data_IF_047287841025
#
_entry.id   IF_047287841025
#
_cell.length_a   1.000
_cell.length_b   1.000
_cell.length_c   1.000
_cell.angle_alpha   90.00
_cell.angle_beta   90.00
_cell.angle_gamma   90.00
#
_symmetry.space_group_name_H-M   'P 1'
#
loop_
_entity.id
_entity.type
_entity.pdbx_description
1 polymer ?
#
# COMPACT_ATOMS: atom_id res chain seq x y z
N UNK A 1 3.27 -28.06 -17.53
CA UNK A 1 2.42 -26.88 -18.08
C UNK A 1 1.94 -26.30 -16.86
N UNK A 2 2.73 -25.61 -16.16
CA UNK A 2 2.84 -25.13 -15.20
C UNK A 2 2.14 -23.38 -15.14
N UNK A 3 0.85 -23.51 -14.78
CA UNK A 3 0.04 -21.94 -14.05
C UNK A 3 0.67 -21.91 -12.92
N UNK A 4 1.35 -20.63 -12.89
CA UNK A 4 1.51 -20.08 -11.53
C UNK A 4 0.73 -18.67 -11.69
N UNK A 5 0.34 -18.26 -9.99
CA UNK A 5 -0.47 -17.36 -10.02
C UNK A 5 0.63 -16.53 -8.76
N UNK A 6 1.61 -15.87 -9.19
CA UNK A 6 1.85 -15.08 -7.88
C UNK A 6 0.70 -14.00 -7.64
N UNK A 7 -0.18 -14.71 -6.70
CA UNK A 7 -1.36 -13.75 -6.34
C UNK A 7 -0.63 -12.17 -5.20
N UNK A 8 -0.75 -11.05 -5.65
CA UNK A 8 -1.06 -10.09 -4.47
C UNK A 8 -2.01 -9.51 -4.29
N UNK A 9 -2.01 -9.76 -3.11
CA UNK A 9 -3.44 -9.32 -2.81
C UNK A 9 -2.85 -7.68 -1.42
N UNK A 10 -3.59 -6.57 -1.73
CA UNK A 10 -2.93 -5.68 -1.08
C UNK A 10 -4.20 -4.54 -0.01
N UNK A 11 -4.30 -4.95 0.99
CA UNK A 11 -5.27 -3.91 2.00
C UNK A 11 -4.78 -2.54 1.92
N UNK A 12 -5.19 -1.50 0.83
CA UNK A 12 -4.36 -0.22 1.03
C UNK A 12 -5.43 0.68 2.57
N UNK A 13 -4.51 1.29 2.92
CA UNK A 13 -4.81 2.32 3.48
C UNK A 13 -5.53 1.44 5.03
N UNK A 14 -5.05 1.14 6.24
CA UNK A 14 -5.48 0.17 7.08
C UNK A 14 -6.22 1.56 7.64
N UNK A 15 -7.22 1.42 8.31
CA UNK A 15 -7.84 3.02 8.60
C UNK A 15 -8.52 2.39 10.46
N UNK A 16 -7.45 3.33 11.34
CA UNK A 16 -8.06 2.77 12.71
C UNK A 16 -8.19 1.27 13.03
N UNK A 17 -9.11 1.40 14.40
CA UNK A 17 -9.59 -0.05 14.51
C UNK A 17 -10.59 -0.39 13.86
N UNK A 18 -11.39 -0.09 13.28
CA UNK A 18 -12.12 -0.71 12.46
C UNK A 18 -12.15 -1.24 10.81
N UNK A 19 -10.92 -0.39 10.20
CA UNK A 19 -9.52 -1.31 9.47
C UNK A 19 -9.16 -2.47 9.85
N UNK A 20 -8.39 -2.37 10.91
CA UNK A 20 -7.50 -3.00 11.46
C UNK A 20 -8.52 -4.70 11.93
N UNK A 21 -9.60 -4.10 11.74
CA UNK A 21 -10.93 -5.38 13.06
C UNK A 21 -11.20 -6.48 11.29
N UNK A 22 -11.96 -5.18 10.23
CA UNK A 22 -12.37 -5.78 8.93
C UNK A 22 -11.10 -6.87 8.12
N UNK A 23 -10.41 -6.39 8.69
CA UNK A 23 -8.78 -6.94 7.75
C UNK A 23 -8.49 -8.09 8.42
N UNK A 24 -9.02 -8.18 9.37
CA UNK A 24 -8.58 -9.63 10.77
C UNK A 24 -9.24 -10.22 10.14
N UNK A 25 -10.61 -10.13 9.90
CA UNK A 25 -12.19 -11.20 9.33
C UNK A 25 -12.03 -11.69 8.69
N UNK A 26 -11.95 -10.66 7.15
CA UNK A 26 -11.69 -11.34 5.77
C UNK A 26 -10.68 -11.46 5.14
N UNK A 27 -9.35 -11.22 5.67
CA UNK A 27 -7.72 -11.49 4.46
C UNK A 27 -7.75 -13.13 5.01
N UNK A 28 -8.28 -13.11 6.06
CA UNK A 28 -7.63 -15.26 6.46
C UNK A 28 -8.06 -15.79 5.02
N UNK A 29 -9.63 -15.49 4.84
CA UNK A 29 -10.52 -16.53 3.38
C UNK A 29 -10.00 -15.67 2.10
N UNK A 30 -9.71 -14.70 2.18
CA UNK A 30 -9.26 -14.14 0.74
C UNK A 30 -7.80 -14.86 0.62
N UNK A 31 -6.72 -14.77 1.52
CA UNK A 31 -5.55 -15.50 1.22
C UNK A 31 -6.01 -16.61 1.10
N UNK A 32 -6.17 -17.91 1.64
CA UNK A 32 -6.96 -19.31 1.41
C UNK A 32 -7.34 -18.88 0.24
N UNK A 33 -8.31 -19.11 -0.13
CA UNK A 33 -9.18 -18.99 -0.80
C UNK A 33 -8.62 -18.46 -2.23
N UNK A 34 -7.45 -17.99 -2.58
CA UNK A 34 -6.89 -17.29 -3.74
C UNK A 34 -5.58 -17.69 -3.87
N UNK A 35 -5.05 -18.82 -2.72
CA UNK A 35 -3.66 -19.04 -2.56
C UNK A 35 -2.56 -17.75 -2.89
N UNK A 36 -2.85 -16.85 -1.88
CA UNK A 36 -1.87 -16.02 -1.79
C UNK A 36 -0.58 -16.07 -1.17
N UNK A 37 0.22 -15.59 -2.29
CA UNK A 37 1.71 -15.53 -2.17
C UNK A 37 2.55 -14.64 -1.13
N UNK A 38 2.05 -13.87 -2.15
CA UNK A 38 2.53 -12.28 -1.42
C UNK A 38 1.82 -11.38 -0.98
N UNK A 39 2.00 -10.83 0.32
CA UNK A 39 0.63 -10.13 1.17
C UNK A 39 1.25 -8.55 1.33
N UNK A 40 1.08 -7.65 0.47
CA UNK A 40 1.63 -6.25 0.98
C UNK A 40 0.42 -5.22 1.70
N UNK A 41 1.03 -4.64 2.61
CA UNK A 41 -0.24 -4.00 3.22
C UNK A 41 -0.02 -2.69 3.54
N UNK A 42 -1.10 -1.28 2.87
CA UNK A 42 -0.86 -0.27 3.31
C UNK A 42 -1.06 -0.07 4.86
N UNK A 43 -0.08 0.53 5.30
CA UNK A 43 -0.61 0.44 6.79
C UNK A 43 -0.59 2.18 7.66
N UNK A 44 -0.58 3.08 6.55
CA UNK A 44 -0.12 4.67 6.61
C UNK A 44 -1.20 5.06 7.73
N UNK A 45 -2.50 4.82 7.98
CA UNK A 45 -3.38 5.17 9.09
C UNK A 45 -3.76 4.09 9.78
N UNK A 46 -3.48 3.00 10.44
CA UNK A 46 -3.72 2.35 10.92
C UNK A 46 -3.86 2.79 12.64
N UNK A 47 -2.66 3.18 12.96
CA UNK A 47 -2.79 3.96 14.93
C UNK A 47 -3.79 4.84 14.74
N UNK A 48 -5.31 4.61 14.69
CA UNK A 48 -6.50 5.32 15.14
C UNK A 48 -6.66 7.06 13.44
N UNK A 49 -5.89 6.12 12.67
CA UNK A 49 -5.97 7.03 11.41
C UNK A 49 -4.77 7.55 11.05
N UNK A 50 -3.95 7.63 11.26
CA UNK A 50 -2.75 8.36 11.68
C UNK A 50 -1.16 7.80 11.88
N UNK A 51 -0.47 7.38 11.04
CA UNK A 51 0.67 6.30 11.32
C UNK A 51 0.80 5.13 11.49
N UNK A 52 1.30 4.64 12.39
CA UNK A 52 1.74 2.93 12.76
C UNK A 52 2.65 2.59 13.80
N UNK A 53 2.28 1.83 14.59
CA UNK A 53 3.11 1.89 15.74
C UNK A 53 3.35 0.47 15.87
N UNK A 54 4.78 0.20 16.52
CA UNK A 54 5.62 -1.18 16.41
C UNK A 54 4.22 -2.45 16.93
N UNK A 55 3.51 -2.00 17.56
CA UNK A 55 2.67 -3.24 18.06
C UNK A 55 1.80 -3.65 17.03
N UNK A 56 1.30 -2.11 15.96
CA UNK A 56 0.24 -2.35 15.27
C UNK A 56 0.65 -2.97 13.87
N UNK A 57 2.42 -3.06 13.63
CA UNK A 57 3.26 -4.01 12.54
C UNK A 57 2.72 -4.70 12.77
N UNK A 58 3.73 -5.54 14.16
CA UNK A 58 3.57 -6.66 14.48
C UNK A 58 2.27 -7.06 14.40
N UNK A 59 1.19 -6.67 14.63
CA UNK A 59 -0.51 -7.23 14.37
C UNK A 59 -0.81 -7.96 12.55
N UNK A 60 -0.05 -6.52 12.36
CA UNK A 60 0.14 -6.80 10.60
C UNK A 60 0.59 -7.98 9.56
N UNK A 61 2.04 -8.07 10.24
CA UNK A 61 2.60 -8.92 10.20
C UNK A 61 1.93 -10.46 10.56
N UNK A 62 1.36 -10.87 11.66
CA UNK A 62 0.78 -11.36 12.25
C UNK A 62 -0.36 -12.22 11.39
N UNK A 63 -1.06 -11.24 10.52
CA UNK A 63 -2.02 -11.76 9.82
C UNK A 63 -1.45 -11.84 8.27
N UNK A 64 -0.01 -12.29 8.19
CA UNK A 64 1.07 -12.29 7.12
C UNK A 64 1.47 -11.52 6.11
N UNK A 65 1.41 -10.12 6.52
CA UNK A 65 2.04 -9.51 5.87
C UNK A 65 3.72 -9.63 5.24
N UNK A 66 3.90 -9.51 4.13
CA UNK A 66 5.24 -9.63 3.85
C UNK A 66 5.78 -7.92 3.84
N UNK A 67 5.19 -7.43 3.40
CA UNK A 67 5.77 -6.10 3.73
C UNK A 67 4.91 -5.35 3.58
N UNK A 68 4.79 -3.86 4.49
CA UNK A 68 4.01 -2.83 4.95
C UNK A 68 4.68 -1.47 4.28
N UNK A 69 3.69 -1.22 3.45
CA UNK A 69 3.91 -0.12 3.12
C UNK A 69 3.33 1.35 3.59
N UNK A 70 3.60 2.34 3.44
CA UNK A 70 3.25 3.34 4.20
C UNK A 70 2.27 4.72 3.19
N UNK A 71 2.72 5.78 3.73
CA UNK A 71 2.45 7.07 3.17
C UNK A 71 2.92 8.74 4.02
N UNK A 72 1.77 9.63 3.26
CA UNK A 72 2.40 10.93 4.24
C UNK A 72 2.23 10.46 5.96
N UNK A 73 1.67 9.74 6.09
CA UNK A 73 1.75 9.38 7.81
C UNK A 73 2.45 8.60 8.81
N UNK A 74 3.33 8.57 7.61
CA UNK A 74 4.33 7.28 8.57
C UNK A 74 5.10 8.05 9.92
N UNK A 75 5.27 9.37 9.95
CA UNK A 75 5.77 9.86 10.76
C UNK A 75 5.43 10.49 12.38
N UNK A 76 3.78 9.92 12.08
CA UNK A 76 2.85 10.65 12.77
C UNK A 76 2.59 9.55 14.45
N UNK A 77 3.93 8.78 14.41
CA UNK A 77 3.74 7.76 15.69
C UNK A 77 5.43 7.29 15.77
N UNK A 78 5.60 8.65 16.51
CA UNK A 78 7.37 8.57 17.08
C UNK A 78 7.75 7.52 17.32
N UNK A 79 6.69 6.17 17.85
CA UNK A 79 8.09 4.60 18.48
C UNK A 79 8.08 4.28 17.00
N UNK A 80 7.96 4.45 15.76
CA UNK A 80 7.90 4.12 14.85
C UNK A 80 9.49 4.46 14.37
N UNK A 81 10.11 4.88 14.31
CA UNK A 81 11.23 5.63 14.00
C UNK A 81 12.23 5.17 14.55
N UNK A 82 12.55 4.58 15.95
CA UNK A 82 13.58 3.50 16.67
C UNK A 82 13.39 1.63 15.97
N UNK A 83 11.29 1.85 15.99
CA UNK A 83 11.44 0.45 15.21
C UNK A 83 11.93 -0.28 13.85
N UNK A 84 11.97 0.82 13.00
CA UNK A 84 12.76 0.98 11.60
C UNK A 84 13.98 1.12 11.35
N UNK A 85 14.80 1.56 13.00
CA UNK A 85 15.90 1.13 13.02
C UNK A 85 17.42 0.33 13.06
N UNK A 86 17.15 -0.19 11.86
CA UNK A 86 17.62 -1.94 11.54
C UNK A 86 19.23 -1.38 10.33
N UNK A 87 19.77 -2.50 10.44
CA UNK A 87 20.45 -2.47 9.11
C UNK A 87 19.83 -3.00 7.84
N UNK A 88 20.56 -2.00 6.75
CA UNK A 88 19.69 -2.20 5.29
C UNK A 88 19.92 -3.36 5.25
N UNK A 89 20.59 -4.79 5.28
CA UNK A 89 20.60 -5.75 5.14
C UNK A 89 19.95 -7.21 6.08
N UNK A 90 19.27 -6.23 7.17
CA UNK A 90 18.38 -7.22 7.94
C UNK A 90 17.14 -8.02 6.91
N UNK A 91 16.55 -9.01 7.58
CA UNK A 91 15.42 -9.69 7.14
C UNK A 91 14.27 -9.80 7.96
N UNK A 92 14.80 -9.14 8.92
CA UNK A 92 13.53 -8.96 10.16
C UNK A 92 12.66 -8.20 9.31
N UNK A 93 10.96 -8.32 10.42
CA UNK A 93 10.32 -7.44 10.25
C UNK A 93 10.06 -6.35 10.35
N UNK A 94 10.83 -5.39 11.33
CA UNK A 94 11.18 -4.21 11.11
C UNK A 94 11.68 -3.16 9.65
N UNK A 95 12.45 -4.60 8.94
CA UNK A 95 13.01 -4.10 7.85
C UNK A 95 12.24 -4.16 6.45
N UNK A 96 11.28 -4.74 6.84
CA UNK A 96 10.20 -4.80 5.93
C UNK A 96 8.52 -3.72 5.70
N UNK A 97 8.94 -2.76 6.82
CA UNK A 97 8.47 -1.70 6.80
C UNK A 97 8.91 -0.60 5.21
N UNK A 98 8.12 -0.20 4.75
CA UNK A 98 8.72 0.74 3.97
C UNK A 98 7.86 2.24 3.76
N UNK A 99 8.87 3.11 3.69
CA UNK A 99 8.45 4.58 3.73
C UNK A 99 8.03 4.99 1.92
N UNK A 100 8.12 6.82 2.20
CA UNK A 100 8.05 7.07 0.42
C UNK A 100 9.41 6.97 0.24
N UNK A 101 9.63 6.74 -1.08
CA UNK A 101 11.84 6.30 -0.99
C UNK A 101 11.96 7.96 -1.43
N UNK A 102 11.31 8.56 -2.16
CA UNK A 102 11.61 9.92 -2.51
C UNK A 102 11.34 10.88 -1.80
N UNK A 103 11.49 10.85 -0.69
CA UNK A 103 11.93 11.80 0.52
C UNK A 103 13.18 12.21 0.33
N UNK A 104 13.44 13.35 1.51
CA UNK A 104 14.86 14.00 1.09
C UNK A 104 16.12 12.61 1.41
N UNK A 105 17.03 13.03 0.66
CA UNK A 105 18.33 12.03 1.29
C UNK A 105 18.55 12.04 2.97
N UNK A 106 19.07 10.87 3.23
CA UNK A 106 18.84 10.88 5.00
C UNK A 106 17.98 10.89 6.01
N UNK A 107 16.40 10.62 5.60
CA UNK A 107 15.33 10.11 5.81
C UNK A 107 15.14 8.49 6.35
N UNK A 108 15.06 8.67 7.33
CA UNK A 108 15.05 7.36 8.12
C UNK A 108 14.40 6.54 7.26
N UNK A 109 14.63 4.96 7.84
CA UNK A 109 13.70 3.69 7.13
C UNK A 109 13.88 3.96 5.65
N UNK A 110 13.35 2.58 5.01
CA UNK A 110 13.94 2.17 3.75
C UNK A 110 12.43 2.37 2.81
N UNK A 111 13.00 2.99 1.62
CA UNK A 111 11.83 2.90 0.04
C UNK A 111 11.53 1.60 -0.07
N UNK A 112 12.45 0.61 -0.30
CA UNK A 112 12.40 -0.23 -0.84
C UNK A 112 12.87 -1.73 0.35
N UNK A 113 12.00 -2.92 -0.40
CA UNK A 113 12.57 -4.33 0.33
C UNK A 113 12.23 -5.33 -1.27
N UNK A 114 13.41 -5.78 -1.17
CA UNK A 114 13.63 -7.06 -2.27
C UNK A 114 14.03 -8.09 -1.38
N UNK A 115 12.91 -9.08 -1.24
CA UNK A 115 12.95 -10.68 -0.49
C UNK A 115 12.97 -11.93 -1.61
N UNK A 116 12.59 -12.78 -0.97
CA UNK A 116 12.33 -14.03 -1.20
C UNK A 116 11.39 -14.57 -0.27
N UNK A 117 10.31 -15.20 -1.07
CA UNK A 117 9.27 -15.99 -0.68
C UNK A 117 9.99 -17.74 0.06
N UNK A 118 8.84 -18.39 0.50
CA UNK A 118 9.10 -19.18 0.96
C UNK A 118 9.53 -20.81 -0.01
N UNK A 119 8.93 -20.61 -1.27
CA UNK A 119 9.02 -21.56 -2.38
C UNK A 119 10.10 -21.05 -3.61
N UNK A 120 11.06 -19.83 -3.16
CA UNK A 120 12.23 -19.11 -3.77
C UNK A 120 11.68 -18.47 -4.61
N UNK A 121 10.87 -17.86 -4.67
CA UNK A 121 10.42 -16.54 -5.71
C UNK A 121 11.28 -15.56 -5.49
N UNK A 122 11.56 -14.41 -6.05
CA UNK A 122 12.18 -13.43 -5.73
C UNK A 122 11.45 -11.84 -5.57
N UNK A 123 11.06 -11.16 -4.94
CA UNK A 123 10.02 -10.26 -4.79
C UNK A 123 10.55 -8.92 -4.67
N UNK A 124 10.38 -8.00 -4.96
CA UNK A 124 10.59 -6.20 -4.77
C UNK A 124 9.13 -5.65 -4.49
N UNK A 125 8.95 -4.54 -3.44
CA UNK A 125 8.07 -3.52 -3.26
C UNK A 125 8.30 -2.39 -2.70
N UNK A 126 8.22 -1.44 -3.84
CA UNK A 126 8.74 -0.01 -4.00
C UNK A 126 7.56 0.59 -3.06
N UNK A 127 7.94 2.05 -2.34
CA UNK A 127 6.93 2.68 -1.79
C UNK A 127 6.84 4.23 -2.63
N UNK A 128 6.53 5.20 -3.18
CA UNK A 128 6.49 6.30 -3.53
C UNK A 128 5.55 7.64 -3.11
N UNK A 129 5.77 8.36 -3.27
CA UNK A 129 4.51 9.27 -2.84
C UNK A 129 4.63 10.63 -4.02
N UNK A 130 3.18 10.95 -4.51
CA UNK A 130 3.04 12.13 -5.29
C UNK A 130 3.47 13.16 -5.37
N UNK A 131 3.66 14.60 -5.83
CA UNK A 131 3.85 15.32 -5.29
C UNK A 131 2.40 16.68 -5.85
N UNK A 132 2.21 16.40 -6.33
CA UNK A 132 0.83 17.11 -6.79
C UNK A 132 -0.59 17.15 -5.47
N UNK A 133 -1.03 18.21 -4.76
CA UNK A 133 -1.82 18.28 -3.92
C UNK A 133 -1.04 17.76 -2.35
N UNK A 134 0.24 16.85 -2.62
CA UNK A 134 0.52 16.45 -1.56
C UNK A 134 1.95 18.15 -1.13
N UNK A 135 2.92 17.18 0.40
CA UNK A 135 4.02 17.84 0.58
C UNK A 135 5.23 17.62 -0.32
N UNK A 136 6.36 18.63 -0.56
CA UNK A 136 6.67 18.32 -0.99
C UNK A 136 7.99 17.46 -0.90
N UNK A 137 8.33 16.79 -2.28
CA UNK A 137 9.56 15.58 -2.06
C UNK A 137 10.56 15.64 -3.66
N UNK A 138 10.81 14.34 -3.72
CA UNK A 138 11.57 14.54 -4.61
C UNK A 138 11.35 13.90 -6.07
N UNK A 139 10.99 13.66 -7.07
CA UNK A 139 10.69 13.31 -7.81
C UNK A 139 10.27 11.75 -8.13
N UNK A 140 9.22 11.35 -7.84
CA UNK A 140 8.86 9.64 -8.00
C UNK A 140 9.40 9.21 -9.36
N UNK A 141 9.15 10.17 -10.55
CA UNK A 141 9.51 9.16 -11.77
C UNK A 141 11.00 8.90 -11.60
N UNK A 142 11.67 9.72 -11.60
CA UNK A 142 13.10 9.57 -11.58
C UNK A 142 13.74 8.35 -10.42
N UNK A 143 12.98 8.69 -8.90
CA UNK A 143 13.13 7.93 -7.85
C UNK A 143 12.94 6.33 -8.55
N UNK A 144 12.09 6.19 -8.85
CA UNK A 144 11.30 5.09 -9.78
C UNK A 144 12.48 4.16 -10.49
N UNK A 145 13.05 5.19 -11.45
CA UNK A 145 14.31 4.31 -12.46
C UNK A 145 15.42 4.21 -11.21
N UNK A 146 15.81 4.84 -10.70
CA UNK A 146 16.83 4.85 -9.79
C UNK A 146 17.15 3.64 -9.09
N UNK A 147 15.85 3.41 -8.42
CA UNK A 147 15.49 2.11 -7.60
C UNK A 147 15.37 0.90 -8.34
N UNK A 148 14.86 0.58 -9.59
CA UNK A 148 14.59 -0.28 -10.27
C UNK A 148 16.29 -0.92 -10.97
N UNK A 149 17.07 0.50 -11.35
CA UNK A 149 18.43 -0.10 -12.11
C UNK A 149 18.93 -0.95 -10.85
N UNK A 150 18.41 -1.18 -9.49
CA UNK A 150 19.21 -1.89 -8.73
C UNK A 150 18.56 -3.21 -8.06
N UNK A 151 17.16 -3.13 -8.45
CA UNK A 151 16.50 -4.61 -8.11
C UNK A 151 16.91 -5.85 -8.91
N UNK A 152 16.77 -6.91 -8.74
CA UNK A 152 17.36 -8.05 -9.41
C UNK A 152 15.62 -8.75 -9.75
N UNK A 153 15.12 -8.50 -9.18
CA UNK A 153 13.69 -9.47 -8.82
C UNK A 153 12.90 -8.84 -9.86
N UNK A 154 11.90 -10.32 -10.70
CA UNK A 154 11.25 -9.77 -11.28
C UNK A 154 9.67 -9.36 -11.00
N UNK A 155 9.35 -10.23 -9.75
CA UNK A 155 8.07 -9.64 -9.14
C UNK A 155 8.24 -8.00 -8.51
N UNK A 156 8.00 -7.05 -9.01
CA UNK A 156 8.04 -6.02 -8.81
C UNK A 156 6.48 -5.28 -8.72
N UNK A 157 6.04 -4.90 -7.28
CA UNK A 157 5.12 -3.99 -7.01
C UNK A 157 5.43 -2.44 -6.40
N UNK A 158 4.93 -1.63 -7.27
CA UNK A 158 4.56 -0.26 -6.63
C UNK A 158 3.66 0.38 -5.74
N UNK A 159 3.57 0.65 -5.28
CA UNK A 159 2.75 1.12 -4.06
C UNK A 159 3.15 3.00 -4.31
N UNK A 160 1.87 3.25 -4.88
CA UNK A 160 2.04 4.69 -4.94
C UNK A 160 1.19 5.51 -4.18
N UNK A 161 1.47 6.11 -3.53
CA UNK A 161 0.59 7.25 -2.44
C UNK A 161 0.74 8.47 -2.81
N UNK A 162 -0.98 8.86 -3.85
CA UNK A 162 -0.87 10.30 -4.34
C UNK A 162 -1.56 10.42 -4.41
N UNK A 163 -2.45 12.10 -4.31
CA UNK A 163 -3.51 12.20 -4.54
C UNK A 163 -4.16 12.64 -6.05
N UNK A 164 -3.30 12.92 -6.97
CA UNK A 164 -3.88 13.15 -8.17
C UNK A 164 -3.98 12.05 -8.82
N UNK A 165 -4.95 11.87 -9.50
CA UNK A 165 -5.31 10.68 -10.36
C UNK A 165 -4.39 10.90 -11.93
N UNK A 166 -3.91 12.06 -12.45
CA UNK A 166 -2.81 12.19 -13.52
C UNK A 166 -1.36 11.39 -13.16
N UNK A 167 -1.39 12.37 -11.97
CA UNK A 167 0.03 11.95 -11.58
C UNK A 167 0.44 9.91 -11.34
N UNK A 168 -0.84 9.58 -10.66
CA UNK A 168 -1.14 8.09 -10.82
C UNK A 168 -0.99 7.63 -12.20
N UNK A 169 -1.74 7.75 -13.08
CA UNK A 169 -1.86 7.12 -14.45
C UNK A 169 -0.82 7.60 -15.13
N UNK A 170 0.07 8.51 -15.29
CA UNK A 170 1.09 8.81 -15.82
C UNK A 170 2.44 7.86 -15.40
N UNK A 171 2.19 7.59 -13.90
CA UNK A 171 3.20 6.65 -13.21
C UNK A 171 3.13 4.91 -13.78
N UNK A 172 1.85 4.77 -13.85
CA UNK A 172 1.18 3.42 -14.77
C UNK A 172 2.10 3.46 -15.96
N UNK A 173 1.61 4.23 -16.76
CA UNK A 173 2.25 4.04 -17.96
C UNK A 173 3.66 4.21 -18.04
N UNK A 174 4.33 5.12 -16.93
CA UNK A 174 5.61 4.74 -16.83
C UNK A 174 6.58 3.62 -16.90
N UNK A 175 6.06 3.40 -16.05
CA UNK A 175 6.62 1.96 -15.72
C UNK A 175 5.47 0.59 -16.41
N UNK A 176 5.07 0.78 -17.30
CA UNK A 176 4.19 -0.33 -17.85
C UNK A 176 5.77 -1.08 -18.94
N UNK A 177 5.38 -2.41 -18.45
CA UNK A 177 6.29 -3.15 -18.86
C UNK A 177 7.64 -3.54 -18.20
N UNK A 178 7.77 -2.71 -16.81
CA UNK A 178 8.92 -2.27 -15.82
C UNK A 178 8.84 -2.89 -14.73
N UNK A 179 7.65 -3.04 -14.23
CA UNK A 179 6.90 -3.72 -12.71
C UNK A 179 5.93 -4.42 -13.13
N UNK A 180 5.56 -5.38 -12.47
CA UNK A 180 4.49 -6.46 -12.43
C UNK A 180 3.11 -6.01 -11.79
N UNK A 181 3.16 -4.47 -10.75
CA UNK A 181 2.18 -3.85 -10.66
C UNK A 181 2.02 -2.62 -10.08
N UNK A 182 1.52 -1.19 -10.47
CA UNK A 182 1.35 -0.10 -10.16
C UNK A 182 0.10 0.63 -9.32
N UNK A 183 0.43 0.17 -8.12
CA UNK A 183 -1.32 0.61 -7.60
C UNK A 183 -1.16 1.96 -6.82
N UNK A 184 -1.99 2.46 -6.91
CA UNK A 184 -2.69 4.19 -6.20
C UNK A 184 -2.74 3.63 -4.83
N UNK A 185 -2.74 4.81 -3.69
CA UNK A 185 -3.41 4.79 -2.69
C UNK A 185 -3.11 6.21 -2.09
N UNK A 186 -3.57 6.62 -1.00
CA UNK A 186 -3.77 7.67 -0.07
C UNK A 186 -5.68 8.21 -0.63
N UNK A 187 -6.30 7.96 -1.52
CA UNK A 187 -7.21 9.08 -1.87
C UNK A 187 -8.63 8.10 -0.97
N UNK A 188 -8.79 6.91 -0.43
CA UNK A 188 -9.50 6.19 0.04
C UNK A 188 -10.76 5.57 -0.61
N UNK A 189 -10.65 5.96 -1.70
CA UNK A 189 -11.94 5.35 -2.66
C UNK A 189 -11.57 4.53 -3.77
N UNK A 190 -12.18 3.24 -3.90
CA UNK A 190 -11.25 2.35 -4.50
C UNK A 190 -12.13 2.84 -6.27
N UNK A 191 -11.20 2.89 -7.01
CA UNK A 191 -11.24 3.02 -8.46
C UNK A 191 -11.88 2.07 -9.28
N UNK A 192 -12.64 2.05 -10.35
CA UNK A 192 -13.15 0.93 -11.32
C UNK A 192 -12.35 0.49 -12.38
N UNK A 193 -10.96 1.06 -12.51
CA UNK A 193 -10.33 0.79 -13.51
C UNK A 193 -9.11 -0.05 -13.70
N UNK A 194 -9.06 -0.45 -12.57
CA UNK A 194 -8.14 -1.95 -12.72
C UNK A 194 -8.44 -2.57 -13.91
N UNK A 195 -7.07 -2.80 -14.63
CA UNK A 195 -6.76 -3.30 -15.41
C UNK A 195 -4.88 -3.64 -16.03
N UNK A 196 -4.68 -4.86 -16.78
CA UNK A 196 -3.36 -5.06 -17.41
C UNK A 196 -2.69 -4.20 -18.81
N UNK A 197 -2.05 -3.30 -18.04
CA UNK A 197 -1.28 -2.64 -19.53
C UNK A 197 -0.62 -3.56 -20.38
N UNK A 198 -0.32 -2.59 -21.86
CA UNK A 198 0.08 -3.47 -23.08
C UNK A 198 1.11 -4.34 -22.69
N UNK A 199 2.09 -3.41 -21.53
CA UNK A 199 3.13 -3.94 -21.28
C UNK A 199 3.41 -5.76 -20.03
N UNK A 200 2.03 -5.69 -19.77
CA UNK A 200 1.88 -6.90 -18.81
C UNK A 200 2.16 -5.98 -17.84
N UNK A 201 1.56 -4.63 -16.86
CA UNK A 201 1.60 -4.22 -15.98
C UNK A 201 0.43 -4.22 -15.13
N UNK A 202 0.26 -4.66 -14.09
CA UNK A 202 -1.61 -4.48 -13.82
C UNK A 202 -1.28 -3.03 -12.67
N UNK A 203 -2.60 -2.61 -12.63
CA UNK A 203 -2.61 -1.14 -12.80
C UNK A 203 -4.04 -0.92 -12.12
N UNK A 204 -4.26 0.28 -11.22
CA UNK A 204 -5.62 0.76 -10.64
C UNK A 204 -5.06 1.97 -10.10
N UNK A 205 -6.24 2.89 -10.30
CA UNK A 205 -5.70 4.47 -9.50
C UNK A 205 -5.77 4.33 -8.50
N UNK A 206 -7.03 3.72 -7.94
CA UNK A 206 -6.70 4.11 -6.12
C UNK A 206 -7.62 2.73 -5.47
N UNK A 207 -6.86 1.68 -4.88
CA UNK A 207 -7.06 0.59 -4.39
C UNK A 207 -7.95 0.53 -3.08
N UNK A 208 -8.19 1.84 -2.91
CA UNK A 208 -9.37 2.11 -2.18
C UNK A 208 -9.16 2.53 -0.37
N UNK A 209 -9.53 2.35 0.45
CA UNK A 209 -9.72 2.33 2.09
C UNK A 209 -9.60 1.01 2.37
N UNK A 210 -9.30 -0.09 3.77
CA UNK A 210 -9.77 -1.05 4.61
C UNK A 210 -10.15 -0.33 5.77
N UNK A 211 -11.36 0.39 6.32
CA UNK A 211 -11.88 1.11 6.99
C UNK A 211 -13.64 1.63 7.42
N UNK A 212 -13.82 2.14 7.79
CA UNK A 212 -14.97 2.89 8.41
C UNK A 212 -15.73 3.33 7.20
N UNK A 213 -16.43 3.02 5.69
CA UNK A 213 -17.68 3.88 4.88
C UNK A 213 -18.28 4.72 5.21
N UNK A 214 -19.36 4.27 6.44
CA UNK A 214 -20.03 5.46 6.78
C UNK A 214 -19.18 6.60 7.62
N UNK A 215 -18.39 7.06 7.23
CA UNK A 215 -17.34 8.09 7.22
C UNK A 215 -17.36 9.10 6.15
N UNK A 216 -16.40 10.38 6.43
CA UNK A 216 -15.55 10.93 5.08
C UNK A 216 -14.70 10.61 5.65
N UNK A 217 -13.92 10.01 4.52
CA UNK A 217 -12.26 9.46 4.24
C UNK A 217 -12.26 8.93 5.49
N UNK A 218 -12.49 8.13 6.55
CA UNK A 218 -12.26 7.38 7.34
C UNK A 218 -12.54 8.12 8.55
N UNK A 219 -12.66 9.52 9.16
CA UNK A 219 -13.19 10.09 9.64
C UNK A 219 -14.81 10.15 10.07
N UNK A 220 -15.88 11.24 11.40
CA UNK A 220 -16.47 11.21 11.74
C UNK A 220 -16.86 12.33 10.95
N UNK A 221 -18.66 11.93 10.04
CA UNK A 221 -18.72 13.03 9.35
C UNK A 221 -19.49 14.43 9.75
N UNK A 222 -20.01 14.40 11.23
CA UNK A 222 -20.21 15.64 11.63
C UNK A 222 -18.95 16.55 11.85
N UNK A 223 -17.90 16.01 12.36
CA UNK A 223 -16.51 16.74 12.33
C UNK A 223 -16.18 17.51 11.53
N UNK A 224 -16.33 16.84 9.97
CA UNK A 224 -15.71 16.92 8.79
C UNK A 224 -16.62 18.27 7.80
N UNK A 225 -18.24 17.77 7.76
CA UNK A 225 -18.99 18.60 7.45
C UNK A 225 -19.46 19.68 8.22
N UNK A 226 -18.78 19.99 9.52
CA UNK A 226 -18.64 21.19 10.31
C UNK A 226 -17.91 22.04 10.22
N UNK A 227 -16.11 21.55 9.43
CA UNK A 227 -15.50 22.82 9.53
C UNK A 227 -15.46 22.76 8.18
N UNK A 228 -15.93 21.90 6.79
CA UNK A 228 -16.43 22.46 5.85
C UNK A 228 -17.22 23.77 5.41
N UNK A 229 -18.24 23.45 6.34
CA UNK A 229 -19.77 24.30 6.94
C UNK A 229 -18.95 25.49 7.18
N UNK A 230 -18.26 25.85 8.58
CA UNK A 230 -17.93 26.42 8.99
C UNK A 230 -16.41 27.86 8.94
N UNK A 231 -15.71 26.35 8.38
CA UNK A 231 -14.23 26.89 8.55
C UNK A 231 -13.29 26.63 9.40
N UNK A 232 -14.03 26.07 10.79
CA UNK A 232 -13.41 26.42 11.93
C UNK A 232 -12.74 24.92 11.76
N UNK A 233 -11.50 24.93 12.71
CA UNK A 233 -10.87 23.83 13.15
C UNK A 233 -11.16 23.03 13.98
N UNK A 234 -11.56 21.43 13.54
CA UNK A 234 -12.24 20.25 14.57
C UNK A 234 -10.94 19.36 15.15
N UNK A 235 -11.06 18.76 15.83
CA UNK A 235 -10.31 17.33 16.35
C UNK A 235 -11.09 15.93 15.27
N UNK A 236 -9.90 15.47 14.26
CA UNK A 236 -10.16 14.20 13.89
C UNK A 236 -10.51 13.34 14.59
N UNK A 237 -11.52 12.95 14.38
CA UNK A 237 -11.94 11.29 14.94
C UNK A 237 -12.56 10.12 14.21
N UNK A 238 -11.47 9.08 14.77
CA UNK A 238 -11.51 7.89 13.77
C UNK A 238 -13.21 7.44 13.94
N UNK A 239 -14.22 7.20 12.32
CA UNK A 239 -15.33 6.10 12.57
C UNK A 239 -15.40 5.09 12.55
N UNK A 240 -16.08 4.11 12.96
CA UNK A 240 -16.26 3.14 12.90
C UNK A 240 -17.58 2.35 12.66
N UNK A 241 -18.47 2.95 11.36
CA UNK A 241 -19.36 2.28 11.00
C UNK A 241 -19.76 1.89 9.46
N UNK A 242 -20.31 0.64 9.00
CA UNK A 242 -19.68 0.07 7.72
C UNK A 242 -18.47 0.08 7.44
N UNK A 243 -17.49 -1.01 8.21
CA UNK A 243 -16.38 -0.91 7.89
C UNK A 243 -16.08 -1.75 6.57
N UNK A 244 -15.35 -1.63 5.23
CA UNK A 244 -15.54 -2.35 4.19
C UNK A 244 -13.42 -2.41 4.17
N UNK A 245 -13.39 -3.46 3.81
CA UNK A 245 -11.90 -4.05 3.17
C UNK A 245 -11.89 -3.90 1.36
N UNK A 246 -10.86 -3.18 1.23
CA UNK A 246 -10.68 -2.75 0.14
C UNK A 246 -9.52 -3.55 -0.60
N UNK A 247 -8.76 -4.42 -1.15
CA UNK A 247 -7.76 -4.80 -1.80
C UNK A 247 -7.72 -5.22 -3.50
N UNK A 248 -6.22 -5.07 -3.88
CA UNK A 248 -6.30 -5.50 -5.04
C UNK A 248 -5.41 -6.93 -4.94
N UNK A 249 -6.35 -8.05 -6.44
CA UNK A 249 -5.71 -9.60 -5.86
C UNK A 249 -4.77 -9.02 -7.32
N UNK A 250 -3.71 -9.66 -7.67
CA UNK A 250 -2.94 -9.68 -9.33
C UNK A 250 -2.45 -11.10 -9.48
N UNK A 251 -2.64 -11.55 -10.50
CA UNK A 251 -1.79 -12.56 -10.27
C UNK A 251 -0.78 -12.49 -11.86
N UNK A 252 0.38 -13.17 -11.69
CA UNK A 252 1.66 -12.74 -12.85
C UNK A 252 1.93 -13.90 -12.26
N UNK A 253 3.09 -14.31 -13.90
CA UNK A 253 3.98 -15.04 -14.13
C UNK A 253 5.08 -14.67 -13.46
N UNK A 254 6.11 -15.54 -12.44
CA UNK A 254 6.95 -15.36 -11.54
C UNK A 254 8.60 -14.74 -12.52
N UNK A 255 8.33 -16.12 -13.02
CA UNK A 255 9.60 -15.60 -14.33
C UNK A 255 9.93 -14.67 -14.91
N UNK A 256 8.80 -14.24 -15.21
CA UNK A 256 8.92 -12.69 -16.15
C UNK A 256 8.54 -11.47 -15.83
N UNK A 257 7.58 -11.84 -14.63
CA UNK A 257 7.01 -10.91 -13.63
C UNK A 257 6.07 -10.06 -14.20
N UNK A 258 5.49 -10.44 -15.64
CA UNK A 258 4.11 -9.68 -16.10
C UNK A 258 2.88 -10.58 -15.53
N UNK A 259 2.08 -9.40 -15.40
CA UNK A 259 0.51 -9.16 -14.97
C UNK A 259 0.07 -10.03 -15.81
N UNK A 260 -1.18 -11.00 -15.67
CA UNK A 260 -2.56 -11.26 -16.73
C UNK A 260 -3.46 -11.16 -16.17
N UNK A 261 -3.57 -10.83 -14.68
CA UNK A 261 -5.08 -10.95 -13.94
C UNK A 261 -4.62 -9.75 -13.20
N UNK A 262 -5.88 -8.80 -12.73
CA UNK A 262 -6.12 -8.14 -11.88
C UNK A 262 -7.43 -8.10 -11.43
N UNK A 263 -8.00 -8.07 -10.07
CA UNK A 263 -9.31 -8.13 -9.61
C UNK A 263 -9.55 -7.12 -8.12
N UNK A 264 -10.37 -6.07 -8.49
CA UNK A 264 -10.37 -5.51 -7.17
C UNK A 264 -11.51 -6.23 -6.23
N UNK A 265 -11.39 -6.34 -4.93
CA UNK A 265 -11.87 -6.92 -3.88
C UNK A 265 -12.59 -5.47 -3.18
N UNK A 266 -13.76 -5.69 -2.71
CA UNK A 266 -14.07 -5.25 -1.94
C UNK A 266 -15.05 -5.48 -0.54
N UNK A 267 -14.99 -5.94 0.43
CA UNK A 267 -15.59 -6.95 1.22
C UNK A 267 -16.38 -5.78 2.20
N UNK A 268 -18.02 -6.03 3.15
CA UNK A 268 -17.63 -5.51 3.90
C UNK A 268 -18.40 -6.64 5.05
N UNK A 269 -19.18 -6.02 6.15
CA UNK A 269 -19.48 -7.07 7.33
C UNK A 269 -20.92 -7.77 6.63
#
# INVERSE_FOLDING_TARGET
>A
MFSWSATSSAPPDVFGSAGRHIVREHLPHVLVTNAVDLLVINGENAAGGFGITPSIAEELFDLGAHVITTGNHIWDKKEIFEYMAVPADSRDRNRRIIRPANYAAGTPGFGVYEGELGNGQSYAVLNLQGRVFMSSCDDPFRKADELLSKITAKVIMLDLHAETTSEKVAMGWYLDGRVTAVLGTHTHIPTADERILPGGTAYQTDVGMSGPYDSVIGVEKQLVLNRLLTGMPGKFEAAKGNPKMCAALIECDGATGRAHRIQRIMLGE
#
